data_IF_740647302357
#
_entry.id   IF_740647302357
#
_cell.length_a   1.000
_cell.length_b   1.000
_cell.length_c   1.000
_cell.angle_alpha   90.00
_cell.angle_beta   90.00
_cell.angle_gamma   90.00
#
_symmetry.space_group_name_H-M   'P 1'
#
loop_
_entity.id
_entity.type
_entity.pdbx_description
1 polymer ?
#
# COMPACT_ATOMS: atom_id res chain seq x y z
N UNK A 1 13.98 7.03 7.62
CA UNK A 1 12.93 6.40 8.67
C UNK A 1 13.20 5.71 10.03
N UNK A 2 13.32 4.37 9.25
CA UNK A 2 13.65 3.35 10.56
C UNK A 2 14.33 3.85 12.12
N UNK A 3 15.88 4.12 11.65
CA UNK A 3 16.28 5.00 12.78
C UNK A 3 15.70 5.73 13.50
N UNK A 4 15.40 6.67 13.37
CA UNK A 4 14.12 7.58 13.89
C UNK A 4 13.12 6.64 14.61
N UNK A 5 12.31 5.90 13.84
CA UNK A 5 11.65 4.91 14.48
C UNK A 5 11.84 4.34 15.68
N UNK A 6 12.74 3.86 15.58
CA UNK A 6 13.61 2.56 16.60
C UNK A 6 14.31 3.78 17.79
N UNK A 7 14.58 4.75 17.61
CA UNK A 7 14.89 5.95 18.60
C UNK A 7 13.27 5.96 19.58
N UNK A 8 12.36 6.22 18.88
CA UNK A 8 11.10 6.31 19.09
C UNK A 8 10.61 5.13 19.98
N UNK A 9 11.47 4.25 19.94
CA UNK A 9 10.87 3.00 20.63
C UNK A 9 9.65 2.00 19.77
N UNK A 10 9.41 2.59 18.26
CA UNK A 10 8.62 2.10 17.51
C UNK A 10 8.79 0.54 17.06
N UNK A 11 8.35 -0.42 17.37
CA UNK A 11 8.89 -2.26 16.83
C UNK A 11 8.49 -2.60 15.59
N UNK A 12 7.22 -1.49 15.19
CA UNK A 12 6.39 -2.55 13.89
C UNK A 12 5.72 -0.79 13.09
N UNK A 13 5.64 -0.85 12.41
CA UNK A 13 4.94 0.27 11.46
C UNK A 13 4.37 -0.22 10.29
N UNK A 14 3.12 1.00 9.92
CA UNK A 14 2.33 0.61 8.44
C UNK A 14 3.31 1.77 7.08
N UNK A 15 3.58 1.18 6.08
CA UNK A 15 4.09 2.03 5.23
C UNK A 15 3.12 1.86 3.82
N UNK A 16 2.32 2.81 2.64
CA UNK A 16 2.34 2.79 1.74
C UNK A 16 3.09 3.89 1.06
N UNK A 17 4.10 3.44 0.51
CA UNK A 17 4.81 4.18 -0.58
C UNK A 17 5.38 3.68 -2.12
N UNK A 18 6.29 3.80 -2.25
CA UNK A 18 6.50 3.75 -3.71
C UNK A 18 7.50 2.48 -3.59
N UNK A 19 8.06 1.66 -4.44
CA UNK A 19 9.66 0.79 -4.79
C UNK A 19 9.22 -0.23 -3.24
N UNK A 20 7.88 -0.84 -2.76
CA UNK A 20 7.60 -1.14 -1.71
C UNK A 20 8.74 -2.73 -1.19
N UNK A 21 8.87 -3.18 -2.24
CA UNK A 21 9.97 -4.16 -2.83
C UNK A 21 11.61 -3.85 -1.76
N UNK A 22 12.23 -3.07 -1.88
CA UNK A 22 12.96 -1.99 -1.69
C UNK A 22 12.88 -1.84 -0.60
N UNK A 23 11.70 -1.22 0.27
CA UNK A 23 11.10 -0.60 1.45
C UNK A 23 11.19 -2.07 2.25
N UNK A 24 11.01 -3.12 1.55
CA UNK A 24 10.73 -4.06 2.40
C UNK A 24 12.07 -4.76 3.24
N UNK A 25 13.15 -5.31 1.97
CA UNK A 25 14.82 -5.37 2.12
C UNK A 25 15.08 -4.79 3.56
N UNK A 26 15.00 -3.40 3.35
CA UNK A 26 15.50 -2.33 4.29
C UNK A 26 15.25 -2.19 5.46
N UNK A 27 13.50 -2.47 5.44
CA UNK A 27 12.94 -2.70 6.82
C UNK A 27 13.56 -4.51 7.38
N UNK A 28 13.83 -5.10 6.46
CA UNK A 28 14.16 -6.55 7.20
C UNK A 28 15.64 -6.31 7.23
N UNK A 29 16.17 -5.41 6.78
CA UNK A 29 17.43 -5.58 7.14
C UNK A 29 17.83 -4.79 8.48
N UNK A 30 16.87 -3.99 9.31
CA UNK A 30 16.51 -3.33 10.05
C UNK A 30 16.27 -4.35 11.18
N UNK A 31 15.97 -5.31 10.89
CA UNK A 31 15.25 -5.95 12.02
C UNK A 31 14.03 -5.82 12.40
N UNK A 32 12.97 -4.82 11.42
CA UNK A 32 11.99 -4.34 12.01
C UNK A 32 10.49 -5.17 11.55
N UNK A 33 9.64 -4.91 12.20
CA UNK A 33 8.57 -5.31 11.35
C UNK A 33 7.53 -4.26 10.84
N UNK A 34 6.72 -4.78 9.50
CA UNK A 34 6.24 -3.62 9.05
C UNK A 34 5.10 -4.21 8.26
N UNK A 35 3.64 -3.77 8.22
CA UNK A 35 2.96 -3.86 7.06
C UNK A 35 2.64 -3.00 5.89
N UNK A 36 3.54 -3.88 4.86
CA UNK A 36 3.94 -2.31 3.62
C UNK A 36 3.11 -2.93 2.13
N UNK A 37 2.55 -1.39 1.96
CA UNK A 37 1.43 -1.47 1.15
C UNK A 37 2.01 -0.82 -0.43
N UNK A 38 1.83 -1.75 -1.54
CA UNK A 38 2.64 -1.09 -2.40
C UNK A 38 1.22 -0.24 -3.21
N UNK A 39 1.64 0.95 -3.60
CA UNK A 39 0.87 2.12 -3.56
C UNK A 39 0.32 2.13 -5.13
N UNK A 40 -0.95 2.27 -4.95
CA UNK A 40 -2.20 2.22 -6.17
C UNK A 40 -2.77 3.34 -6.80
N UNK A 41 -2.31 4.23 -7.87
CA UNK A 41 -3.26 5.23 -7.97
C UNK A 41 -3.42 5.44 -9.67
N UNK A 42 -4.65 6.28 -10.25
CA UNK A 42 -4.64 6.53 -11.28
C UNK A 42 -4.44 6.97 -12.66
N UNK A 43 -3.15 7.66 -11.48
CA UNK A 43 -2.17 8.44 -12.31
C UNK A 43 -0.63 8.31 -12.40
N UNK A 44 0.21 8.79 -13.40
CA UNK A 44 2.01 8.10 -13.24
C UNK A 44 2.26 8.36 -11.93
N UNK A 45 2.65 7.68 -11.51
CA UNK A 45 3.71 7.23 -10.11
C UNK A 45 5.23 7.00 -10.65
N UNK A 46 6.56 7.30 -9.74
CA UNK A 46 7.52 7.40 -9.56
C UNK A 46 7.96 5.90 -10.37
N UNK A 47 7.67 4.80 -9.36
CA UNK A 47 7.75 3.01 -10.33
C UNK A 47 6.84 2.72 -10.98
N UNK A 48 5.83 3.20 -11.48
CA UNK A 48 4.84 3.13 -12.12
C UNK A 48 4.12 3.92 -13.27
N UNK A 49 3.92 3.92 -14.69
CA UNK A 49 3.52 5.12 -15.38
C UNK A 49 1.77 4.91 -15.98
N UNK A 50 1.49 3.88 -15.58
CA UNK A 50 0.25 3.18 -15.85
C UNK A 50 -0.61 1.85 -14.87
N UNK A 51 -1.78 2.17 -14.87
CA UNK A 51 -2.63 1.50 -13.96
C UNK A 51 -2.04 0.05 -13.83
N UNK A 52 -2.95 -0.61 -14.86
CA UNK A 52 -1.97 -1.91 -15.28
C UNK A 52 -0.88 -2.16 -14.44
N UNK A 53 0.23 -2.04 -14.79
CA UNK A 53 1.86 -2.84 -14.71
C UNK A 53 1.74 -2.22 -13.20
N UNK A 54 1.04 -0.87 -12.57
CA UNK A 54 1.07 -0.97 -11.16
C UNK A 54 0.28 -2.30 -10.70
N UNK A 55 -0.88 -2.47 -10.70
CA UNK A 55 -1.19 -4.10 -10.04
C UNK A 55 -0.66 -4.83 -10.14
N UNK A 56 0.20 -5.21 -11.52
CA UNK A 56 0.91 -6.35 -11.23
C UNK A 56 2.49 -6.33 -10.62
N UNK A 57 2.92 -5.04 -10.51
CA UNK A 57 4.10 -4.36 -9.24
C UNK A 57 3.32 -4.42 -8.40
N UNK A 58 2.20 -4.84 -7.73
CA UNK A 58 1.59 -5.11 -6.36
C UNK A 58 1.63 -6.17 -6.59
N UNK A 59 1.32 -7.22 -7.09
CA UNK A 59 1.27 -8.58 -7.38
C UNK A 59 2.77 -9.29 -7.07
N UNK A 60 3.41 -8.80 -7.78
CA UNK A 60 4.96 -9.45 -7.84
C UNK A 60 5.33 -8.91 -6.37
N UNK A 61 5.22 -8.07 -5.81
CA UNK A 61 5.59 -7.56 -4.30
C UNK A 61 4.76 -8.54 -3.21
N UNK A 62 3.58 -8.61 -3.46
CA UNK A 62 2.44 -9.79 -2.63
C UNK A 62 3.06 -10.96 -2.61
N UNK A 63 3.60 -11.40 -4.03
CA UNK A 63 3.67 -13.13 -3.76
C UNK A 63 5.24 -12.85 -3.67
N UNK A 64 6.60 -11.81 -3.47
CA UNK A 64 7.94 -12.21 -3.07
C UNK A 64 7.72 -12.20 -1.61
N UNK A 65 7.06 -11.15 -1.22
CA UNK A 65 7.21 -11.20 0.74
C UNK A 65 6.37 -11.86 1.03
N UNK A 66 5.27 -12.83 0.89
CA UNK A 66 4.21 -13.92 1.08
C UNK A 66 4.87 -14.80 2.03
N UNK A 67 4.36 -14.82 3.36
CA UNK A 67 4.93 -15.58 4.31
C UNK A 67 6.15 -15.30 5.57
N UNK A 68 6.71 -14.18 4.76
CA UNK A 68 7.54 -13.58 5.53
C UNK A 68 7.40 -13.29 7.21
N UNK A 69 8.53 -13.42 8.16
CA UNK A 69 8.05 -13.27 9.28
C UNK A 69 8.29 -12.03 10.07
N UNK A 70 8.75 -11.35 8.99
CA UNK A 70 8.89 -9.66 9.44
C UNK A 70 8.09 -8.69 8.54
N UNK A 71 7.55 -9.05 7.27
CA UNK A 71 7.31 -8.46 6.45
C UNK A 71 5.97 -8.65 5.97
N UNK A 72 4.63 -7.96 6.16
CA UNK A 72 2.97 -8.06 6.32
C UNK A 72 2.70 -7.20 4.73
N UNK A 73 2.26 -8.21 3.69
CA UNK A 73 2.05 -7.57 2.72
C UNK A 73 0.54 -6.72 2.82
N UNK A 74 0.03 -5.98 2.03
CA UNK A 74 -0.78 -4.99 2.21
C UNK A 74 -0.72 -4.78 0.12
N UNK A 75 -1.98 -4.46 -0.37
CA UNK A 75 -2.14 -3.69 -1.49
C UNK A 75 -2.61 -2.69 -0.94
N UNK A 76 -2.10 -1.22 -1.04
CA UNK A 76 -2.14 0.27 -0.90
C UNK A 76 -3.04 1.00 -2.22
N UNK A 77 -4.33 0.72 -2.87
CA UNK A 77 -5.01 1.92 -3.26
C UNK A 77 -4.66 3.28 -2.39
N UNK A 78 -4.20 4.31 -2.66
CA UNK A 78 -4.48 5.65 -1.81
C UNK A 78 -5.54 6.30 -1.72
N UNK A 79 -6.80 6.64 -2.48
CA UNK A 79 -7.84 7.23 -1.87
C UNK A 79 -8.73 6.87 -2.69
N UNK A 80 -10.48 7.47 -2.36
CA UNK A 80 -11.32 7.07 -3.38
C UNK A 80 -11.19 8.71 -4.35
N UNK A 81 -10.24 9.33 -3.90
CA UNK A 81 -10.14 10.59 -5.36
C UNK A 81 -9.06 10.87 -5.76
N UNK A 82 -8.05 9.21 -5.80
CA UNK A 82 -7.04 8.88 -6.57
C UNK A 82 -7.42 7.58 -7.52
N UNK A 83 -8.51 7.12 -7.07
CA UNK A 83 -8.17 5.66 -7.91
C UNK A 83 -10.04 5.50 -8.12
N UNK A 84 -9.89 5.41 -8.97
CA UNK A 84 -11.36 4.78 -9.44
C UNK A 84 -12.22 3.44 -8.91
N UNK A 85 -12.89 3.18 -8.97
CA UNK A 85 -13.98 2.38 -7.94
C UNK A 85 -13.31 1.51 -9.22
N UNK A 86 -13.29 1.17 -10.42
CA UNK A 86 -12.51 0.01 -11.12
C UNK A 86 -11.37 -0.70 -10.40
N UNK A 87 -9.97 0.63 -10.06
CA UNK A 87 -8.92 0.41 -9.24
C UNK A 87 -9.33 0.17 -7.51
N UNK A 88 -9.99 0.51 -6.89
CA UNK A 88 -10.89 0.39 -5.67
C UNK A 88 -11.02 -1.28 -5.52
N UNK A 89 -12.00 -1.80 -6.59
CA UNK A 89 -12.41 -3.31 -6.91
C UNK A 89 -11.32 -4.36 -7.11
N UNK A 90 -10.28 -3.78 -8.62
CA UNK A 90 -9.11 -4.64 -8.92
C UNK A 90 -8.26 -5.03 -7.69
N UNK A 91 -7.94 -3.63 -6.77
CA UNK A 91 -6.98 -3.79 -5.64
C UNK A 91 -7.86 -4.92 -4.73
N UNK A 92 -9.07 -4.76 -4.55
CA UNK A 92 -9.77 -5.32 -3.38
C UNK A 92 -9.82 -7.02 -3.81
N UNK A 93 -9.63 -7.22 -4.94
CA UNK A 93 -9.73 -9.16 -5.51
C UNK A 93 -8.72 -8.93 -5.35
N UNK A 94 -7.32 -8.02 -5.78
CA UNK A 94 -6.00 -9.12 -5.29
C UNK A 94 -5.78 -9.14 -4.19
N UNK A 95 -6.20 -8.37 -3.18
CA UNK A 95 -6.02 -8.28 -1.85
C UNK A 95 -6.49 -9.73 -1.38
N UNK A 96 -7.65 -9.81 -2.01
CA UNK A 96 -8.51 -11.17 -1.32
C UNK A 96 -7.09 -12.74 -2.26
N UNK A 97 -7.20 -12.47 -2.97
CA UNK A 97 -6.33 -13.43 -4.13
C UNK A 97 -5.12 -14.34 -3.14
N UNK A 98 -4.50 -13.09 -2.85
CA UNK A 98 -3.18 -13.22 -1.43
C UNK A 98 -3.57 -13.65 -0.38
N UNK A 99 -4.97 -13.19 0.22
CA UNK A 99 -4.68 -12.92 2.00
C UNK A 99 -4.07 -11.99 2.40
N UNK A 100 -4.11 -10.91 1.58
CA UNK A 100 -3.09 -9.70 1.45
C UNK A 100 -4.25 -8.84 2.14
N UNK A 101 -3.60 -7.39 3.14
CA UNK A 101 -3.98 -6.38 3.75
C UNK A 101 -4.68 -5.66 2.83
N UNK A 102 -5.66 -4.69 2.99
CA UNK A 102 -5.73 -3.17 2.15
C UNK A 102 -5.10 -2.25 3.41
N UNK A 103 -4.64 -1.12 2.72
CA UNK A 103 -3.86 0.51 3.32
C UNK A 103 -4.79 1.17 2.34
N UNK A 104 -5.40 1.93 2.66
CA UNK A 104 -6.02 3.06 1.74
C UNK A 104 -6.61 4.39 2.91
N UNK A 105 -6.41 5.95 2.73
CA UNK A 105 -6.80 6.96 2.83
C UNK A 105 -8.32 6.61 2.62
N UNK A 106 -8.66 7.07 4.19
CA UNK A 106 -10.00 7.32 3.73
C UNK A 106 -11.11 8.47 4.67
N UNK A 107 -11.64 8.96 4.55
CA UNK A 107 -12.65 10.03 5.36
C UNK A 107 -11.33 11.24 5.72
N UNK A 108 -10.62 11.32 5.21
CA UNK A 108 -8.98 12.53 5.79
C UNK A 108 -9.70 13.72 5.85
N UNK A 109 -10.48 14.39 5.21
CA UNK A 109 -10.84 15.41 5.03
C UNK A 109 -12.39 15.53 4.71
N UNK A 110 -13.19 16.38 5.32
CA UNK A 110 -14.58 16.89 5.39
C UNK A 110 -15.60 16.84 3.54
N UNK A 111 -14.22 17.17 2.94
CA UNK A 111 -14.43 17.63 1.41
C UNK A 111 -14.12 16.23 0.77
N UNK A 112 -13.82 15.37 1.07
CA UNK A 112 -13.55 13.60 0.61
C UNK A 112 -14.69 12.91 1.09
N UNK A 113 -15.31 13.47 2.70
CA UNK A 113 -16.44 12.57 2.79
C UNK A 113 -17.46 13.12 2.21
N UNK A 114 -17.84 14.82 1.95
CA UNK A 114 -19.21 15.11 1.45
C UNK A 114 -18.78 15.15 -0.04
N UNK A 115 -17.68 15.02 -0.88
CA UNK A 115 -18.17 14.20 -2.14
C UNK A 115 -17.82 12.94 -2.36
N UNK A 116 -17.67 12.19 -1.46
CA UNK A 116 -18.22 10.34 -1.14
C UNK A 116 -19.72 10.42 -1.48
N UNK A 117 -19.94 10.82 -0.28
CA UNK A 117 -21.61 10.80 -0.02
C UNK A 117 -22.29 11.14 -0.84
N UNK A 118 -21.71 12.69 -1.89
CA UNK A 118 -22.56 12.84 -2.99
C UNK A 118 -22.77 12.10 -4.34
N UNK A 119 -21.84 10.95 -4.24
CA UNK A 119 -21.62 9.81 -5.52
C UNK A 119 -22.55 8.68 -4.82
N UNK A 120 -22.85 8.51 -4.08
CA UNK A 120 -23.38 7.26 -3.39
C UNK A 120 -25.24 7.99 -3.71
#
# INVERSE_FOLDING_TARGET
AAAEQIRGGITTFADMYYFEDVIAEETKAAGMRAVLGETVVDFPAPDNKNNETMLEYAEKFLKRWQGDPLIHTAVAPHAIYTCSQKTLQDSAALARKYRARILIHVAEMKKELDDSRAQN
#
